data_IF_252158078667
#
_entry.id   IF_252158078667
#
_cell.length_a   1.000
_cell.length_b   1.000
_cell.length_c   1.000
_cell.angle_alpha   90.00
_cell.angle_beta   90.00
_cell.angle_gamma   90.00
#
_symmetry.space_group_name_H-M   'P 1'
#
loop_
_entity.id
_entity.type
_entity.pdbx_description
1 polymer ?
#
# COMPACT_ATOMS: atom_id res chain seq x y z
N UNK A 1 -0.30 24.18 -5.85
CA UNK A 1 0.17 23.31 -6.13
C UNK A 1 -0.09 21.72 -5.36
N UNK A 2 -0.59 21.72 -4.41
CA UNK A 2 -0.36 20.79 -3.36
C UNK A 2 -1.28 19.49 -3.50
N UNK A 3 -1.99 19.46 -3.77
CA UNK A 3 -3.40 18.24 -3.96
C UNK A 3 -2.61 16.95 -5.45
N UNK A 4 -2.43 17.43 -6.49
CA UNK A 4 -1.54 16.75 -7.28
C UNK A 4 -0.95 15.91 -6.75
N UNK A 5 0.60 16.93 -6.31
CA UNK A 5 1.65 16.00 -5.63
C UNK A 5 1.52 14.85 -4.60
N UNK A 6 0.91 15.22 -3.40
CA UNK A 6 0.30 14.79 -2.26
C UNK A 6 -0.52 13.36 -3.08
N UNK A 7 -1.61 12.95 -3.88
CA UNK A 7 -2.15 12.28 -4.60
C UNK A 7 -1.13 11.93 -5.35
N UNK A 8 0.10 11.61 -6.09
CA UNK A 8 1.22 11.08 -6.77
C UNK A 8 1.80 10.56 -5.88
N UNK A 9 2.24 11.15 -4.53
CA UNK A 9 3.19 10.91 -3.87
C UNK A 9 2.47 9.17 -3.10
N UNK A 10 1.29 9.83 -2.37
CA UNK A 10 0.55 8.66 -2.25
C UNK A 10 0.48 7.56 -2.77
N UNK A 11 0.27 7.79 -4.02
CA UNK A 11 0.00 6.47 -5.09
C UNK A 11 1.41 5.77 -5.38
N UNK A 12 2.10 6.83 -5.33
CA UNK A 12 3.86 6.34 -5.28
C UNK A 12 3.97 5.11 -3.93
N UNK A 13 3.24 5.65 -3.07
CA UNK A 13 3.91 4.90 -1.61
C UNK A 13 3.29 3.58 -1.63
N UNK A 14 1.90 3.60 -1.92
CA UNK A 14 1.05 2.52 -2.06
C UNK A 14 1.50 1.62 -3.23
N UNK A 15 1.61 1.74 -4.21
CA UNK A 15 2.81 1.08 -5.06
C UNK A 15 3.91 0.21 -4.72
N UNK A 16 4.82 1.32 -4.09
CA UNK A 16 6.18 0.35 -3.69
C UNK A 16 5.72 -0.36 -2.37
N UNK A 17 4.62 0.02 -1.77
CA UNK A 17 4.33 -1.09 -0.24
C UNK A 17 3.91 -1.92 -0.91
N UNK A 18 2.94 -2.45 -2.18
CA UNK A 18 2.73 -3.34 -2.70
C UNK A 18 3.93 -4.40 -3.14
N UNK A 19 4.49 -3.51 -3.96
CA UNK A 19 6.02 -4.30 -4.40
C UNK A 19 6.61 -5.13 -3.90
N UNK A 20 7.07 -4.25 -2.56
CA UNK A 20 7.77 -4.73 -1.14
C UNK A 20 7.07 -6.07 -0.64
N UNK A 21 5.87 -6.00 -0.51
CA UNK A 21 5.00 -6.75 0.25
C UNK A 21 4.82 -8.23 -1.14
N UNK A 22 4.70 -8.45 -1.77
CA UNK A 22 4.66 -8.97 -3.27
C UNK A 22 5.72 -9.66 -3.01
N UNK A 23 7.22 -9.12 -3.17
CA UNK A 23 8.71 -9.40 -3.05
C UNK A 23 8.80 -10.43 -1.63
N UNK A 24 8.23 -10.00 -0.75
CA UNK A 24 8.57 -10.13 1.00
C UNK A 24 7.78 -11.79 0.91
N UNK A 25 6.90 -12.08 0.05
CA UNK A 25 6.51 -13.47 0.13
C UNK A 25 7.64 -14.16 -0.74
N UNK A 26 8.17 -13.95 -1.61
CA UNK A 26 9.33 -15.21 -1.80
C UNK A 26 10.48 -14.85 -1.50
N UNK A 27 10.94 -13.90 -0.37
CA UNK A 27 12.08 -13.99 -0.14
C UNK A 27 11.65 -13.66 1.59
N UNK A 28 10.69 -14.19 1.95
CA UNK A 28 10.68 -14.46 3.71
C UNK A 28 10.56 -16.26 3.63
N UNK A 29 10.87 -16.74 4.74
CA UNK A 29 10.76 -18.24 4.93
C UNK A 29 9.39 -18.48 4.83
N UNK A 30 8.74 -19.69 4.91
CA UNK A 30 7.78 -19.72 4.28
C UNK A 30 6.79 -20.39 5.34
N UNK A 31 6.85 -19.27 6.38
CA UNK A 31 6.00 -20.22 7.62
C UNK A 31 4.36 -19.31 7.50
N UNK A 32 3.79 -19.48 8.05
CA UNK A 32 2.44 -18.59 8.25
C UNK A 32 1.95 -17.25 8.95
N UNK A 33 3.45 -16.85 9.52
CA UNK A 33 3.17 -15.81 10.05
C UNK A 33 4.36 -14.53 9.20
N UNK A 34 5.14 -15.22 8.55
CA UNK A 34 5.86 -14.68 7.58
C UNK A 34 4.62 -14.38 6.16
N UNK A 35 4.00 -14.75 5.82
CA UNK A 35 2.73 -14.86 4.93
C UNK A 35 2.14 -13.83 5.22
N UNK A 36 1.49 -13.85 6.65
CA UNK A 36 0.07 -12.40 7.35
C UNK A 36 1.03 -11.54 6.93
N UNK A 37 2.43 -11.26 7.19
CA UNK A 37 3.03 -10.12 7.67
C UNK A 37 3.14 -9.56 5.92
N UNK A 38 3.45 -10.60 5.47
CA UNK A 38 3.86 -9.85 3.60
C UNK A 38 2.68 -9.27 3.27
N UNK A 39 1.48 -9.91 3.34
CA UNK A 39 -0.39 -9.84 2.64
C UNK A 39 -0.40 -8.83 3.46
N UNK A 40 -0.11 -8.38 4.92
CA UNK A 40 -0.80 -7.18 5.52
C UNK A 40 0.09 -5.99 4.89
N UNK A 41 1.46 -6.18 4.72
CA UNK A 41 1.94 -4.69 3.97
C UNK A 41 1.31 -4.51 2.31
N UNK A 42 0.96 -6.13 1.44
CA UNK A 42 0.49 -6.10 0.47
C UNK A 42 -0.88 -4.56 0.87
N UNK A 43 -1.68 -5.01 1.65
CA UNK A 43 -3.34 -5.01 1.84
C UNK A 43 -3.25 -3.24 1.96
N UNK A 44 -2.06 -2.86 3.47
CA UNK A 44 -1.89 -1.84 3.85
C UNK A 44 -0.67 -0.64 2.49
N UNK A 45 -0.62 -1.46 1.35
CA UNK A 45 -0.42 -0.63 0.28
C UNK A 45 -1.47 0.21 -0.72
N UNK A 46 -2.54 -1.22 -0.97
CA UNK A 46 -3.53 -1.09 -1.55
C UNK A 46 -4.06 0.49 -0.54
N UNK A 47 -4.26 -0.13 0.79
CA UNK A 47 -5.44 1.60 1.92
C UNK A 47 -4.82 2.81 1.63
N UNK A 48 -3.10 3.19 1.10
CA UNK A 48 -2.46 3.96 1.44
C UNK A 48 -3.34 4.13 -0.45
N UNK A 49 -2.63 3.85 -1.27
CA UNK A 49 -3.55 4.00 -2.44
C UNK A 49 -4.84 4.94 -2.54
N UNK A 50 -5.61 3.93 -1.96
CA UNK A 50 -6.99 4.03 -1.92
C UNK A 50 -7.20 5.53 -1.04
N UNK A 51 -6.72 5.62 -0.34
CA UNK A 51 -6.85 7.02 0.73
C UNK A 51 -6.47 7.84 -0.04
N UNK A 52 -5.23 7.87 -1.22
CA UNK A 52 -4.95 9.11 -1.87
C UNK A 52 -5.67 9.31 -2.87
N UNK A 53 -6.19 8.36 -3.52
CA UNK A 53 -6.94 8.60 -4.39
C UNK A 53 -8.71 9.43 -3.87
N UNK A 54 -8.77 10.26 -2.97
CA UNK A 54 -9.73 11.21 -1.97
C UNK A 54 -10.47 10.20 -2.12
N UNK A 55 -10.65 8.58 -2.01
CA UNK A 55 -12.00 7.55 -1.40
C UNK A 55 -12.70 8.55 -0.87
N UNK A 56 -11.94 9.19 0.35
CA UNK A 56 -12.28 9.21 1.93
C UNK A 56 -13.05 10.48 1.90
N UNK A 57 -13.13 11.44 1.02
CA UNK A 57 -13.74 12.88 0.47
C UNK A 57 -15.26 12.52 0.97
N UNK A 58 -15.65 11.96 1.79
CA UNK A 58 -17.12 11.96 2.70
C UNK A 58 -17.74 13.17 2.88
N UNK A 59 -16.88 14.24 2.56
CA UNK A 59 -17.77 15.86 2.45
C UNK A 59 -18.99 15.37 1.27
N UNK A 60 -20.25 15.31 2.13
CA UNK A 60 -21.59 15.87 1.70
C UNK A 60 -21.64 16.74 1.43
#
# INVERSE_FOLDING_TARGET
MTDRTRQYAGLGVGAVLIVAGTLATGLLPPTPLYQVLAGAIIVGGFAVAFASFGAFDLSE
#
